data_IF_103668470386
#
_entry.id   IF_103668470386
#
_cell.length_a   1.000
_cell.length_b   1.000
_cell.length_c   1.000
_cell.angle_alpha   90.00
_cell.angle_beta   90.00
_cell.angle_gamma   90.00
#
_symmetry.space_group_name_H-M   'P 1'
#
loop_
_entity.id
_entity.type
_entity.pdbx_description
1 polymer ?
#
# COMPACT_ATOMS: atom_id res chain seq x y z
N UNK A 1 -10.37 -0.02 18.75
CA UNK A 1 -10.33 0.02 18.27
C UNK A 1 -10.71 -2.00 18.56
N UNK A 2 -11.43 -2.19 17.40
CA UNK A 2 -11.20 -3.33 17.83
C UNK A 2 -10.45 -4.22 16.62
N UNK A 3 -10.55 -5.25 16.52
CA UNK A 3 -10.14 -6.03 15.55
C UNK A 3 -10.46 -6.34 13.93
N UNK A 4 -11.80 -5.68 14.22
CA UNK A 4 -12.73 -6.03 12.74
C UNK A 4 -11.90 -4.51 12.47
N UNK A 5 -11.51 -3.28 12.52
CA UNK A 5 -11.28 -2.48 12.37
C UNK A 5 -10.23 -2.81 11.95
N UNK A 6 -9.39 -2.97 11.86
CA UNK A 6 -7.95 -3.45 11.38
C UNK A 6 -7.85 -4.51 10.51
N UNK A 7 -8.69 -5.11 10.62
CA UNK A 7 -8.96 -6.23 9.80
C UNK A 7 -9.38 -5.89 8.57
N UNK A 8 -10.23 -4.85 8.48
CA UNK A 8 -10.93 -4.28 7.10
C UNK A 8 -9.99 -2.98 6.41
N UNK A 9 -9.45 -2.72 7.49
CA UNK A 9 -8.15 -1.59 7.00
C UNK A 9 -7.14 -2.75 6.07
N UNK A 10 -6.89 -3.93 6.85
CA UNK A 10 -5.55 -4.29 5.92
C UNK A 10 -6.38 -5.01 4.93
N UNK A 11 -7.57 -5.57 4.75
CA UNK A 11 -8.13 -6.31 3.53
C UNK A 11 -8.45 -5.79 2.51
N UNK A 12 -8.72 -4.07 3.06
CA UNK A 12 -9.18 -3.16 1.58
C UNK A 12 -7.98 -2.78 1.16
N UNK A 13 -6.72 -2.48 1.83
CA UNK A 13 -5.59 -2.40 0.95
C UNK A 13 -4.89 -3.35 0.24
N UNK A 14 -5.28 -5.21 0.61
CA UNK A 14 -5.03 -5.89 -0.17
C UNK A 14 -5.47 -6.20 -1.00
N UNK A 15 -6.85 -5.59 -1.31
CA UNK A 15 -7.31 -5.17 -2.29
C UNK A 15 -6.91 -4.23 -3.17
N UNK A 16 -6.84 -3.27 -2.80
CA UNK A 16 -6.47 -2.10 -3.61
C UNK A 16 -5.09 -2.69 -4.52
N UNK A 17 -4.19 -3.20 -3.66
CA UNK A 17 -3.28 -3.28 -4.14
C UNK A 17 -2.72 -4.48 -5.18
N UNK A 18 -3.65 -5.49 -5.27
CA UNK A 18 -3.79 -6.34 -5.94
C UNK A 18 -4.37 -6.34 -7.20
N UNK A 19 -5.09 -4.86 -7.61
CA UNK A 19 -5.61 -4.41 -8.75
C UNK A 19 -4.92 -3.92 -9.50
N UNK A 20 -3.60 -3.85 -8.90
CA UNK A 20 -2.58 -3.09 -9.40
C UNK A 20 -1.99 -4.16 -10.49
N UNK A 21 -1.44 -3.56 -11.65
CA UNK A 21 -0.66 -4.77 -13.09
C UNK A 21 0.64 -5.30 -12.14
N UNK A 22 0.39 -6.23 -12.76
CA UNK A 22 1.34 -7.31 -12.21
C UNK A 22 1.17 -7.94 -10.81
N UNK A 23 0.02 -7.77 -9.92
CA UNK A 23 0.16 -8.37 -8.60
C UNK A 23 -1.03 -8.64 -8.34
N UNK A 24 -1.05 -9.89 -7.75
CA UNK A 24 -2.69 -10.84 -7.44
C UNK A 24 -2.47 -10.33 -6.16
N UNK A 25 -3.64 -11.27 -5.63
CA UNK A 25 -3.63 -11.30 -3.93
C UNK A 25 -2.53 -11.77 -3.31
N UNK A 26 -1.89 -12.62 -3.92
CA UNK A 26 -0.77 -13.30 -3.08
C UNK A 26 0.22 -12.30 -3.01
N UNK A 27 0.61 -11.88 -3.96
CA UNK A 27 1.57 -10.59 -4.16
C UNK A 27 1.21 -9.50 -3.36
N UNK A 28 -0.12 -9.24 -3.44
CA UNK A 28 -0.50 -7.99 -2.39
C UNK A 28 -0.12 -8.22 -1.33
N UNK A 29 -0.63 -9.49 -1.13
CA UNK A 29 -0.46 -10.07 0.58
C UNK A 29 1.01 -10.12 1.22
N UNK A 30 1.82 -10.72 0.36
CA UNK A 30 3.34 -10.63 1.16
C UNK A 30 3.85 -9.16 0.71
N UNK A 31 3.86 -8.61 0.01
CA UNK A 31 4.22 -7.58 0.19
C UNK A 31 4.03 -6.05 1.32
N UNK A 32 2.34 -6.47 1.30
CA UNK A 32 2.00 -5.51 2.52
C UNK A 32 2.52 -6.23 4.02
N UNK A 33 2.98 -7.25 3.92
CA UNK A 33 3.43 -7.58 5.40
C UNK A 33 4.57 -7.62 5.45
N UNK A 34 5.39 -7.53 4.13
CA UNK A 34 6.90 -6.99 4.09
C UNK A 34 6.72 -5.67 4.30
N UNK A 35 6.06 -4.99 4.26
CA UNK A 35 6.20 -3.69 4.61
C UNK A 35 5.98 -3.21 5.71
N UNK A 36 4.63 -4.02 6.79
CA UNK A 36 4.74 -4.02 7.91
C UNK A 36 5.31 -4.32 8.74
N UNK A 37 6.29 -5.09 8.12
CA UNK A 37 7.35 -5.44 9.37
C UNK A 37 8.06 -4.81 9.40
N UNK A 38 8.54 -3.98 8.53
CA UNK A 38 9.96 -3.37 7.94
C UNK A 38 9.51 -1.46 7.91
N UNK A 39 8.70 -1.15 8.97
CA UNK A 39 7.54 -0.10 8.70
C UNK A 39 8.25 0.97 8.39
N UNK A 40 9.53 1.42 9.21
CA UNK A 40 10.70 2.75 9.55
C UNK A 40 11.61 2.47 8.20
N UNK A 41 12.06 1.40 7.53
CA UNK A 41 12.88 1.53 6.70
C UNK A 41 12.26 1.42 5.49
N UNK A 42 11.03 0.87 5.49
CA UNK A 42 10.50 0.35 4.00
C UNK A 42 9.20 1.41 3.83
N UNK A 43 8.25 1.04 4.84
CA UNK A 43 7.05 1.44 4.44
C UNK A 43 6.69 2.95 4.66
N UNK A 44 7.22 3.60 5.81
CA UNK A 44 7.36 5.03 5.97
C UNK A 44 7.73 5.89 4.50
N UNK A 45 9.01 5.53 4.08
CA UNK A 45 9.52 6.12 2.82
C UNK A 45 8.89 5.75 1.38
N UNK A 46 8.73 4.79 1.77
CA UNK A 46 7.43 4.59 0.12
C UNK A 46 6.00 5.43 0.39
N UNK A 47 5.55 5.58 1.54
CA UNK A 47 4.23 5.79 1.62
C UNK A 47 4.83 7.89 1.28
N UNK A 48 5.80 8.42 1.78
CA UNK A 48 6.36 9.49 1.55
C UNK A 48 6.49 9.64 0.29
N UNK A 49 7.53 8.67 -0.37
CA UNK A 49 7.35 8.91 -1.91
C UNK A 49 6.30 8.59 -2.73
N UNK A 50 5.62 8.24 -2.59
CA UNK A 50 4.22 8.06 -3.00
C UNK A 50 3.43 9.37 -3.24
N UNK A 51 3.47 9.86 -2.28
CA UNK A 51 3.02 11.11 -2.19
C UNK A 51 3.35 12.41 -2.72
N UNK A 52 4.51 12.17 -2.55
CA UNK A 52 5.30 13.36 -3.40
C UNK A 52 5.56 13.28 -4.57
N UNK A 53 5.09 11.86 -5.29
CA UNK A 53 5.50 11.82 -6.55
C UNK A 53 3.77 12.33 -7.13
N UNK A 54 2.55 12.01 -6.06
CA UNK A 54 1.43 12.40 -6.45
C UNK A 54 1.50 13.84 -6.62
N UNK A 55 1.49 14.38 -5.61
CA UNK A 55 1.80 16.32 -5.97
C UNK A 55 2.78 16.39 -6.94
N UNK A 56 3.56 15.70 -7.25
CA UNK A 56 4.35 16.69 -8.58
C UNK A 56 3.47 15.85 -9.63
N UNK A 57 3.17 15.16 -9.90
CA UNK A 57 2.95 14.64 -11.17
C UNK A 57 0.96 14.79 -11.15
N UNK A 58 0.75 15.81 -10.65
CA UNK A 58 -1.15 15.25 -10.96
C UNK A 58 -1.49 15.83 -11.77
N UNK A 59 -0.60 16.45 -12.67
CA UNK A 59 -1.49 16.78 -14.02
C UNK A 59 -0.60 16.08 -14.97
N UNK A 60 -0.16 15.20 -14.55
CA UNK A 60 0.38 14.24 -15.59
C UNK A 60 -0.69 13.57 -16.26
N UNK A 61 -2.00 13.64 -15.48
CA UNK A 61 -2.56 12.67 -16.27
C UNK A 61 -2.51 11.41 -16.74
N UNK A 62 -1.71 11.24 -17.45
CA UNK A 62 -1.25 10.32 -17.91
C UNK A 62 -2.14 9.65 -17.77
#
# INVERSE_FOLDING_TARGET
>A
MNYENENNFLETLIKRISKLPGLGPRSARRIIFYLLKNKELHLRPLIESLIQVEKNIKKCKV
#
